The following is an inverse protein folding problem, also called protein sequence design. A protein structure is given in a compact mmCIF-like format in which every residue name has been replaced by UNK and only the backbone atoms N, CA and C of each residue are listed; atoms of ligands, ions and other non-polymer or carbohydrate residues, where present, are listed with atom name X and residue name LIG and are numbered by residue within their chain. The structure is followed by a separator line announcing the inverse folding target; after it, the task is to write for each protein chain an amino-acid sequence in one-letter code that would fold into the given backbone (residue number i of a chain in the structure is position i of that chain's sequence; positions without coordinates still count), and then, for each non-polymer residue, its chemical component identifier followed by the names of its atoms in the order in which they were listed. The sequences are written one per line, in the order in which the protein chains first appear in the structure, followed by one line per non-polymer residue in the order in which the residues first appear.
data_IF_210690276798
#
_entry.id   IF_210690276798
#
_cell.length_a   1.000
_cell.length_b   1.000
_cell.length_c   1.000
_cell.angle_alpha   90.00
_cell.angle_beta   90.00
_cell.angle_gamma   90.00
#
_symmetry.space_group_name_H-M   'P 1'
#
loop_
_entity.id
_entity.type
_entity.pdbx_description
1 polymer ?
#
# COMPACT_ATOMS: atom_id res chain seq x y z
N UNK A 1 -20.22 9.96 -6.24
CA UNK A 1 -18.90 9.84 -5.31
C UNK A 1 -18.03 11.35 -5.98
N UNK A 2 -18.49 12.41 -5.46
CA UNK A 2 -18.04 13.52 -6.26
C UNK A 2 -16.61 13.39 -5.05
N UNK A 3 -17.27 13.36 -3.75
CA UNK A 3 -15.70 13.31 -2.73
C UNK A 3 -14.55 12.89 -3.02
N UNK A 4 -14.71 11.76 -3.81
CA UNK A 4 -13.29 10.47 -4.65
C UNK A 4 -12.84 11.50 -5.59
N UNK A 5 -13.53 12.52 -6.44
CA UNK A 5 -12.79 13.21 -7.71
C UNK A 5 -12.15 13.94 -6.45
N UNK A 6 -13.23 14.96 -5.94
CA UNK A 6 -11.77 15.76 -5.05
C UNK A 6 -10.72 15.87 -4.20
N UNK A 7 -10.23 14.19 -4.52
CA UNK A 7 -9.07 14.01 -3.95
C UNK A 7 -7.84 13.97 -4.87
N UNK A 8 -6.96 14.36 -4.42
CA UNK A 8 -6.06 14.22 -4.90
C UNK A 8 -5.08 13.24 -5.61
N UNK A 9 -5.24 12.41 -6.88
CA UNK A 9 -4.77 10.83 -7.03
C UNK A 9 -3.61 10.51 -6.85
N UNK A 10 -2.54 11.45 -6.66
CA UNK A 10 -1.21 11.12 -6.39
C UNK A 10 -0.91 11.71 -5.05
N UNK A 11 -1.31 12.06 -4.38
CA UNK A 11 -0.89 12.17 -2.87
C UNK A 11 -1.96 10.37 -2.76
N UNK A 12 -3.02 10.36 -3.25
CA UNK A 12 -3.62 8.84 -2.54
C UNK A 12 -2.21 7.60 -3.17
N UNK A 13 -1.99 8.02 -4.25
CA UNK A 13 -0.87 6.98 -4.80
C UNK A 13 -0.31 6.24 -3.94
N UNK A 14 0.81 7.37 -3.72
CA UNK A 14 2.16 7.67 -2.70
C UNK A 14 1.63 6.90 -1.20
N UNK A 15 0.83 7.53 -0.77
CA UNK A 15 -0.08 6.84 0.66
C UNK A 15 -0.40 5.66 0.42
N UNK A 16 -1.01 5.05 -0.54
CA UNK A 16 -1.33 3.57 -1.30
C UNK A 16 0.20 2.73 -1.06
N UNK A 17 1.62 3.16 -1.90
CA UNK A 17 2.40 2.63 -2.01
C UNK A 17 3.17 2.44 -0.71
N UNK A 18 3.40 3.80 0.09
CA UNK A 18 3.83 3.64 1.38
C UNK A 18 3.22 2.66 2.62
N UNK A 19 1.76 2.26 2.47
CA UNK A 19 0.79 1.43 2.83
C UNK A 19 1.50 0.15 2.26
N UNK A 20 1.67 0.18 0.97
CA UNK A 20 2.17 -1.78 0.40
C UNK A 20 3.69 -1.71 1.05
N UNK A 21 4.89 -0.90 1.36
CA UNK A 21 5.48 -0.73 1.94
C UNK A 21 5.55 -2.00 3.53
N UNK A 22 4.59 -1.29 4.02
CA UNK A 22 3.97 -1.53 5.72
C UNK A 22 3.72 -3.24 5.27
N UNK A 23 2.28 -3.68 5.10
CA UNK A 23 1.84 -5.13 4.67
C UNK A 23 3.29 -5.82 4.58
N UNK A 24 3.90 -5.29 3.53
CA UNK A 24 4.95 -5.90 2.47
C UNK A 24 5.91 -6.56 3.57
N UNK A 25 6.15 -5.78 3.95
CA UNK A 25 7.36 -5.59 5.09
C UNK A 25 6.91 -6.56 6.61
N UNK A 26 6.19 -6.56 6.47
CA UNK A 26 5.19 -6.64 7.63
C UNK A 26 4.80 -8.16 7.90
N UNK A 27 4.85 -8.51 6.50
CA UNK A 27 4.07 -9.82 6.32
C UNK A 27 5.15 -11.62 6.77
N UNK A 28 6.62 -11.21 6.72
CA UNK A 28 7.61 -12.31 7.42
C UNK A 28 6.86 -12.40 9.20
N UNK A 29 6.22 -11.53 9.47
CA UNK A 29 6.08 -11.57 10.54
C UNK A 29 4.56 -12.13 10.74
N UNK A 30 3.73 -12.70 10.08
CA UNK A 30 1.93 -13.09 10.16
C UNK A 30 2.41 -14.61 10.68
N UNK A 31 1.44 -14.89 11.67
CA UNK A 31 1.76 -15.96 12.01
C UNK A 31 0.13 -16.12 13.19
N UNK A 32 -0.19 -17.67 13.06
CA UNK A 32 -1.26 -17.30 14.16
C UNK A 32 -0.75 -17.49 15.49
N UNK A 33 0.58 -17.12 15.99
CA UNK A 33 1.21 -16.87 17.51
C UNK A 33 0.82 -15.68 17.39
N UNK A 34 1.48 -14.38 16.31
CA UNK A 34 0.73 -13.64 16.47
C UNK A 34 0.09 -12.22 15.89
N UNK A 35 -1.51 -12.32 16.47
CA UNK A 35 -2.95 -12.32 15.52
C UNK A 35 -2.83 -10.64 15.51
N UNK A 36 -2.37 -9.90 16.58
CA UNK A 36 -2.26 -8.59 16.49
C UNK A 36 -1.43 -7.90 15.34
N UNK A 37 -0.24 -8.44 15.10
CA UNK A 37 0.47 -8.10 13.69
C UNK A 37 -0.12 -8.41 12.47
N UNK A 38 -0.73 -9.63 12.65
CA UNK A 38 -1.49 -10.52 11.19
C UNK A 38 -2.24 -9.42 10.61
N UNK A 39 -3.59 -9.03 11.81
CA UNK A 39 -4.58 -7.95 11.57
C UNK A 39 -4.02 -6.84 11.54
N UNK A 40 -2.58 -6.30 11.98
CA UNK A 40 -2.43 -4.89 11.16
C UNK A 40 -1.92 -5.51 9.65
N UNK A 41 -1.21 -5.80 9.55
CA UNK A 41 -0.64 -6.56 8.03
C UNK A 41 -1.77 -6.51 7.42
N UNK A 42 -3.13 -6.69 7.10
CA UNK A 42 -4.77 -7.33 6.70
C UNK A 42 -5.19 -5.98 6.38
N UNK A 43 -5.16 -5.44 7.87
CA UNK A 43 -5.71 -4.42 7.77
C UNK A 43 -4.87 -2.71 7.24
N UNK A 44 -3.68 -2.89 6.37
CA UNK A 44 -2.70 -1.91 6.01
C UNK A 44 -2.91 -2.29 4.52
N UNK A 45 -3.00 -3.90 3.83
CA UNK A 45 -3.04 -4.42 2.60
C UNK A 45 -4.32 -3.56 2.46
N UNK A 46 -5.61 -3.92 3.15
CA UNK A 46 -7.16 -3.80 2.61
C UNK A 46 -6.82 -2.17 2.42
N UNK A 47 -6.37 -1.05 3.43
CA UNK A 47 -6.32 -0.31 3.27
C UNK A 47 -5.23 0.40 1.76
N UNK A 48 -4.69 -0.33 1.73
CA UNK A 48 -3.84 0.17 0.56
C UNK A 48 -4.20 -0.24 -0.52
N UNK A 49 -4.94 -1.25 -0.53
CA UNK A 49 -5.95 -1.53 -2.36
C UNK A 49 -7.00 -0.68 -2.42
N UNK A 50 -7.65 0.02 -0.99
CA UNK A 50 -8.87 0.97 -1.45
C UNK A 50 -8.19 2.02 -1.80
N UNK A 51 -7.08 2.65 -1.59
CA UNK A 51 -6.32 3.68 -2.00
C UNK A 51 -6.09 3.84 -3.31
N UNK A 52 -5.35 2.57 -3.80
CA UNK A 52 -5.61 2.43 -5.39
C UNK A 52 -6.41 2.53 -6.05
N UNK A 53 -7.73 1.80 -5.53
CA UNK A 53 -8.95 2.04 -6.38
C UNK A 53 -9.17 3.22 -6.42
N UNK A 54 -9.32 4.25 -5.13
CA UNK A 54 -9.72 5.56 -5.27
C UNK A 54 -8.41 6.52 -6.24
N UNK A 55 -7.25 6.09 -6.35
CA UNK A 55 -6.44 6.54 -7.05
C UNK A 55 -6.95 6.27 -8.70
N UNK A 56 -7.19 5.13 -9.13
CA UNK A 56 -7.71 4.99 -10.57
C UNK A 56 -8.62 5.53 -11.08
N UNK A 57 -9.76 6.25 -10.17
CA UNK A 57 -10.65 6.60 -10.75
C UNK A 57 -10.31 8.11 -11.54
N UNK A 58 -9.20 8.82 -11.26
CA UNK A 58 -8.47 10.01 -12.20
C UNK A 58 -7.26 9.59 -12.77
N UNK A 59 -6.86 8.08 -12.64
CA UNK A 59 -5.40 8.02 -13.16
C UNK A 59 -5.74 6.65 -14.42
N UNK A 60 -5.20 6.48 -15.28
CA UNK A 60 -5.20 5.08 -15.92
C UNK A 60 -4.84 4.37 -14.89
N UNK A 61 -5.25 3.03 -14.86
CA UNK A 61 -5.06 1.37 -14.20
C UNK A 61 -3.69 1.51 -14.20
N UNK A 62 -3.21 1.45 -15.49
CA UNK A 62 -1.74 1.14 -15.38
C UNK A 62 -0.78 2.39 -15.32
N UNK A 63 -0.77 3.19 -15.17
CA UNK A 63 -0.26 4.45 -14.18
C UNK A 63 0.24 4.16 -13.25
N UNK A 64 -1.27 3.92 -12.59
CA UNK A 64 -1.47 3.81 -10.76
C UNK A 64 -0.97 2.77 -10.17
N UNK A 65 -1.09 1.61 -11.12
CA UNK A 65 -0.63 0.07 -10.46
C UNK A 65 1.24 0.34 -10.71
N UNK A 66 1.51 0.66 -11.92
CA UNK A 66 2.83 0.69 -11.96
C UNK A 66 3.73 1.61 -10.54
N UNK A 67 3.12 2.90 -10.51
CA UNK A 67 3.57 3.55 -9.29
C UNK A 67 3.81 2.86 -8.29
N UNK A 68 2.39 2.60 -7.89
CA UNK A 68 2.09 1.99 -6.37
C UNK A 68 2.72 0.43 -6.35
N UNK A 69 3.25 -0.37 -6.91
CA UNK A 69 4.01 -1.36 -7.61
C UNK A 69 5.38 -0.86 -7.22
N UNK A 70 5.96 0.12 -7.79
CA UNK A 70 7.10 0.51 -7.95
C UNK A 70 7.20 1.06 -5.98
N UNK A 71 6.83 2.09 -5.49
CA UNK A 71 6.90 2.49 -4.46
C UNK A 71 7.13 1.52 -3.07
N UNK A 72 5.91 0.40 -3.17
CA UNK A 72 5.77 -0.52 -2.51
C UNK A 72 7.06 -1.35 -2.72
N UNK A 73 7.63 -1.95 -3.53
CA UNK A 73 8.69 -2.60 -4.67
C UNK A 73 9.90 -2.02 -3.58
N UNK A 74 10.43 -0.97 -4.44
CA UNK A 74 11.30 -0.31 -3.78
C UNK A 74 11.45 -0.33 -2.13
N UNK A 75 10.70 0.08 -1.60
CA UNK A 75 10.29 0.71 -0.45
C UNK A 75 10.63 -0.32 0.51
N UNK A 76 9.99 -1.47 -0.10
CA UNK A 76 10.29 -3.17 0.60
C UNK A 76 11.23 -3.45 0.77
N UNK A 77 12.44 -2.92 -0.52
CA UNK A 77 14.00 -3.42 -0.57
C UNK A 77 14.53 -2.83 0.15
N UNK A 78 14.89 -1.53 0.74
CA UNK A 78 15.05 -0.82 1.47
C UNK A 78 15.12 -1.41 3.41
N UNK A 79 13.36 -1.29 3.12
CA UNK A 79 13.15 -2.29 4.93
C UNK A 79 13.73 -3.32 4.92
N UNK A 80 13.80 -4.27 3.72
CA UNK A 80 14.92 -5.60 3.52
C UNK A 80 16.04 -5.38 4.16
N UNK A 81 16.54 -4.45 3.21
CA UNK A 81 17.90 -4.01 3.76
C UNK A 81 18.58 -3.42 4.98
N UNK A 82 18.02 -2.71 5.68
CA UNK A 82 18.17 -2.27 7.05
C UNK A 82 17.56 -2.84 8.35
N UNK A 83 16.42 -3.73 8.18
CA UNK A 83 15.87 -3.96 9.12
C UNK A 83 16.13 -5.69 9.31
N UNK A 84 15.35 -5.99 7.79
CA UNK A 84 16.14 -7.53 7.87
C UNK A 84 17.29 -7.82 7.03
#
# INVERSE_FOLDING_TARGET
MSWVMSINPWVTLVVAGLLEVLWASGLKNVSLQRPLTSLGVLVALAASMILLWVATQKLPIGTAYAIWTGIGAVGAALVGIVVY
#
